data_IF_472646127323
#
_entry.id   IF_472646127323
#
_cell.length_a   1.000
_cell.length_b   1.000
_cell.length_c   1.000
_cell.angle_alpha   90.00
_cell.angle_beta   90.00
_cell.angle_gamma   90.00
#
_symmetry.space_group_name_H-M   'P 1'
#
loop_
_entity.id
_entity.type
_entity.pdbx_description
1 polymer ?
#
# COMPACT_ATOMS: atom_id res chain seq x y z
N UNK A 1 41.11 -16.41 -2.16
CA UNK A 1 40.43 -16.55 -3.54
C UNK A 1 40.30 -17.79 -3.42
N UNK A 2 38.99 -19.26 -3.37
CA UNK A 2 38.82 -20.28 -3.80
C UNK A 2 39.23 -20.41 -5.42
N UNK A 3 40.17 -21.90 -5.76
CA UNK A 3 40.63 -21.77 -6.75
C UNK A 3 39.79 -22.02 -7.79
N UNK A 4 38.39 -22.53 -7.72
CA UNK A 4 37.16 -22.16 -8.40
C UNK A 4 36.74 -20.94 -9.10
N UNK A 5 37.15 -20.32 -8.31
CA UNK A 5 36.91 -18.40 -8.66
C UNK A 5 38.37 -17.85 -9.52
N UNK A 6 39.28 -18.72 -9.46
CA UNK A 6 40.16 -18.08 -10.36
C UNK A 6 40.08 -19.17 -11.94
N UNK A 7 39.58 -20.27 -11.47
CA UNK A 7 39.05 -20.77 -12.98
C UNK A 7 37.66 -20.36 -13.62
N UNK A 8 37.09 -19.81 -12.74
CA UNK A 8 36.18 -18.93 -13.93
C UNK A 8 36.08 -18.01 -14.65
N UNK A 9 37.18 -16.82 -13.59
CA UNK A 9 37.81 -15.83 -14.55
C UNK A 9 38.41 -15.91 -15.80
N UNK A 10 39.35 -16.90 -15.55
CA UNK A 10 40.27 -17.45 -16.71
C UNK A 10 39.63 -17.73 -17.46
N UNK A 11 38.10 -18.42 -17.61
CA UNK A 11 37.22 -19.03 -18.53
C UNK A 11 36.78 -18.07 -19.12
N UNK A 12 35.89 -16.78 -18.58
CA UNK A 12 35.58 -15.84 -19.03
C UNK A 12 36.69 -14.98 -19.99
N UNK A 13 38.07 -14.13 -19.68
CA UNK A 13 38.88 -14.27 -20.28
C UNK A 13 39.57 -14.70 -21.22
N UNK A 14 39.14 -16.35 -21.49
CA UNK A 14 39.47 -17.09 -22.69
C UNK A 14 38.17 -16.70 -23.35
N UNK A 15 37.26 -16.80 -23.30
CA UNK A 15 35.85 -16.62 -23.62
C UNK A 15 35.59 -15.37 -24.76
N UNK A 16 36.03 -13.82 -23.49
CA UNK A 16 36.38 -12.75 -24.76
C UNK A 16 37.54 -12.79 -25.77
N UNK A 17 38.98 -13.36 -25.31
CA UNK A 17 39.79 -13.29 -26.18
C UNK A 17 39.36 -14.58 -27.77
N UNK A 18 38.66 -15.62 -27.47
CA UNK A 18 38.19 -16.30 -28.25
C UNK A 18 37.06 -15.87 -29.90
N UNK A 19 36.14 -14.61 -28.82
CA UNK A 19 35.09 -14.05 -29.47
C UNK A 19 35.99 -12.94 -30.53
N UNK A 20 36.88 -12.42 -30.03
CA UNK A 20 37.83 -11.40 -30.49
C UNK A 20 38.50 -11.86 -31.71
N UNK A 21 39.18 -13.25 -31.42
CA UNK A 21 39.38 -13.74 -32.72
C UNK A 21 38.91 -14.59 -33.79
N UNK A 22 37.13 -14.45 -32.76
CA UNK A 22 36.65 -15.31 -34.32
C UNK A 22 35.71 -14.11 -35.00
N UNK A 23 35.61 -12.77 -34.59
CA UNK A 23 35.73 -11.54 -34.74
C UNK A 23 36.50 -11.13 -36.36
N UNK A 24 37.93 -11.56 -35.75
CA UNK A 24 38.95 -10.87 -36.43
C UNK A 24 38.83 -11.68 -37.93
N UNK A 25 38.48 -13.75 -37.64
CA UNK A 25 39.01 -14.27 -38.67
C UNK A 25 37.75 -14.16 -39.50
N UNK A 26 36.34 -13.89 -38.92
CA UNK A 26 35.69 -13.47 -40.28
C UNK A 26 35.80 -12.38 -40.84
N UNK A 27 36.50 -11.29 -39.90
CA UNK A 27 36.61 -9.95 -40.88
C UNK A 27 37.65 -10.12 -42.02
N UNK A 28 38.61 -11.08 -41.77
CA UNK A 28 39.41 -11.63 -42.85
C UNK A 28 38.97 -12.25 -43.40
N UNK A 29 37.96 -13.34 -43.51
CA UNK A 29 37.62 -14.59 -44.41
C UNK A 29 36.62 -13.39 -45.48
N UNK A 30 35.77 -12.53 -45.02
CA UNK A 30 34.91 -11.70 -45.54
C UNK A 30 35.51 -10.99 -46.36
N UNK A 31 35.13 -10.35 -47.45
CA UNK A 31 35.11 -9.59 -48.05
C UNK A 31 36.31 -8.30 -47.83
N UNK A 32 35.94 -7.65 -46.43
CA UNK A 32 36.42 -6.53 -45.54
C UNK A 32 37.78 -5.96 -45.84
N UNK A 33 38.84 -6.83 -45.63
CA UNK A 33 40.56 -6.69 -45.90
C UNK A 33 40.73 -6.52 -47.31
N UNK A 34 40.07 -6.88 -48.18
CA UNK A 34 40.48 -6.72 -49.68
C UNK A 34 39.55 -5.42 -50.31
N UNK A 35 38.41 -5.17 -49.58
CA UNK A 35 38.02 -3.70 -50.29
C UNK A 35 38.36 -2.20 -49.40
N UNK A 36 39.01 -2.97 -48.56
CA UNK A 36 39.19 -1.62 -47.43
C UNK A 36 40.89 -1.54 -46.57
N UNK A 37 42.14 -2.07 -47.04
CA UNK A 37 43.13 -2.50 -46.40
C UNK A 37 43.97 -1.96 -45.47
N UNK A 38 43.44 -0.25 -45.35
CA UNK A 38 44.53 0.77 -44.60
C UNK A 38 43.40 0.22 -43.03
N UNK A 39 41.84 0.66 -43.51
CA UNK A 39 40.67 0.23 -42.04
C UNK A 39 41.26 -1.40 -41.13
N UNK A 40 41.95 -1.95 -42.26
CA UNK A 40 42.17 -3.19 -42.03
C UNK A 40 43.31 -3.55 -40.80
N UNK A 41 44.67 -2.48 -41.59
CA UNK A 41 45.90 -2.60 -40.69
C UNK A 41 45.65 -2.10 -39.29
N UNK A 42 44.59 -0.96 -39.50
CA UNK A 42 44.13 -0.29 -37.78
C UNK A 42 43.37 -1.39 -37.27
N UNK A 43 42.57 -1.90 -37.83
CA UNK A 43 42.13 -3.35 -36.75
C UNK A 43 42.58 -4.18 -35.93
N UNK A 44 43.95 -4.59 -36.94
CA UNK A 44 44.79 -5.24 -36.32
C UNK A 44 45.60 -4.51 -35.18
N UNK A 45 46.12 -3.36 -35.08
CA UNK A 45 46.57 -2.48 -34.32
C UNK A 45 46.15 -2.41 -33.15
N UNK A 46 44.60 -2.32 -33.55
CA UNK A 46 43.27 -1.70 -32.26
C UNK A 46 43.25 -3.34 -31.09
N UNK A 47 43.11 -4.55 -32.01
CA UNK A 47 43.49 -5.71 -31.61
C UNK A 47 45.19 -5.67 -30.79
N UNK A 48 45.63 -5.40 -31.31
CA UNK A 48 47.40 -5.95 -30.52
C UNK A 48 47.71 -4.77 -29.42
N UNK A 49 47.10 -3.52 -30.05
CA UNK A 49 46.93 -2.41 -28.63
C UNK A 49 46.15 -3.02 -27.63
N UNK A 50 45.13 -3.81 -27.75
CA UNK A 50 44.39 -4.06 -26.70
C UNK A 50 44.43 -5.37 -25.96
N UNK A 51 45.10 -6.33 -26.72
CA UNK A 51 46.16 -7.50 -25.80
C UNK A 51 46.72 -7.12 -25.13
N UNK A 52 47.64 -5.57 -25.83
CA UNK A 52 48.78 -5.65 -25.28
C UNK A 52 48.49 -4.74 -23.39
N UNK A 53 47.23 -3.92 -23.84
CA UNK A 53 46.82 -3.28 -23.02
C UNK A 53 45.90 -4.31 -21.79
N UNK A 54 45.32 -5.74 -21.91
CA UNK A 54 45.31 -6.22 -21.41
C UNK A 54 45.87 -6.66 -20.33
N UNK A 55 47.14 -7.30 -21.04
CA UNK A 55 48.41 -8.30 -20.87
C UNK A 55 49.32 -7.24 -19.77
N UNK A 56 49.58 -5.87 -20.10
CA UNK A 56 49.78 -5.22 -19.01
C UNK A 56 48.83 -4.43 -17.61
N UNK A 57 48.00 -4.18 -18.39
CA UNK A 57 46.32 -3.85 -18.07
C UNK A 57 46.07 -4.63 -16.45
N UNK A 58 46.58 -6.09 -16.98
CA UNK A 58 45.84 -7.41 -15.62
C UNK A 58 46.19 -7.20 -14.26
N UNK A 59 47.52 -6.93 -14.50
CA UNK A 59 47.99 -6.59 -12.99
C UNK A 59 47.29 -5.26 -11.99
N UNK A 60 46.73 -4.76 -12.93
CA UNK A 60 46.30 -3.18 -11.87
C UNK A 60 44.41 -3.93 -12.15
N UNK A 61 44.03 -4.58 -13.00
CA UNK A 61 42.71 -5.37 -12.99
C UNK A 61 41.48 -5.47 -11.40
N UNK A 62 42.82 -6.49 -11.22
CA UNK A 62 42.75 -7.36 -10.07
C UNK A 62 42.24 -6.38 -8.95
N UNK A 63 43.30 -5.13 -8.64
CA UNK A 63 43.18 -3.91 -8.00
C UNK A 63 42.04 -3.25 -8.28
N UNK A 64 41.81 -2.71 -9.58
CA UNK A 64 40.62 -1.91 -9.80
C UNK A 64 39.54 -2.97 -9.82
N UNK A 65 39.25 -3.82 -9.47
CA UNK A 65 37.98 -4.27 -9.71
C UNK A 65 37.72 -4.50 -7.86
N UNK A 66 38.63 -5.26 -7.37
CA UNK A 66 38.58 -5.11 -5.74
C UNK A 66 37.91 -3.58 -5.36
N UNK A 67 38.51 -2.86 -5.73
CA UNK A 67 38.02 -1.30 -5.09
C UNK A 67 36.92 -0.98 -5.79
N UNK A 68 36.35 -1.45 -7.14
CA UNK A 68 34.81 -1.37 -7.67
C UNK A 68 34.18 -1.99 -6.69
N UNK A 69 34.24 -3.43 -6.48
CA UNK A 69 33.52 -4.15 -5.50
C UNK A 69 33.49 -3.76 -4.08
N UNK A 70 34.40 -2.84 -3.39
CA UNK A 70 34.24 -2.53 -2.38
C UNK A 70 33.37 -0.80 -2.17
N UNK A 71 33.74 -0.37 -3.40
CA UNK A 71 32.58 1.12 -3.75
C UNK A 71 31.12 0.71 -3.94
N UNK A 72 30.69 -0.70 -4.63
CA UNK A 72 29.48 -0.73 -4.61
C UNK A 72 28.53 -1.28 -3.45
N UNK A 73 29.72 -1.95 -2.31
CA UNK A 73 28.64 -2.29 -1.25
C UNK A 73 28.37 -1.47 -0.34
N UNK A 74 28.62 -0.08 -0.99
CA UNK A 74 28.96 1.64 0.44
C UNK A 74 27.20 2.39 0.00
N UNK A 75 26.24 1.96 -1.04
CA UNK A 75 25.13 2.29 -0.80
C UNK A 75 24.66 2.38 0.88
N UNK A 76 24.26 3.11 1.09
CA UNK A 76 23.92 3.39 2.13
C UNK A 76 22.14 3.70 1.84
N UNK A 77 21.01 3.32 2.37
CA UNK A 77 19.95 3.74 2.23
C UNK A 77 19.27 4.74 2.95
N UNK A 78 19.08 5.77 3.71
CA UNK A 78 18.38 6.74 4.74
C UNK A 78 17.61 6.94 4.86
N UNK A 79 16.48 6.59 5.92
CA UNK A 79 15.16 6.72 6.24
C UNK A 79 14.49 8.50 5.86
N UNK A 80 13.48 8.40 4.90
CA UNK A 80 12.76 9.56 4.67
C UNK A 80 12.01 10.12 5.33
N UNK A 81 12.04 11.25 5.30
CA UNK A 81 11.22 11.92 6.54
C UNK A 81 9.34 11.47 6.60
N UNK A 82 8.92 11.20 5.49
CA UNK A 82 7.72 10.88 5.28
C UNK A 82 7.35 9.53 5.53
N UNK A 83 8.66 8.56 6.06
CA UNK A 83 8.40 7.43 6.16
C UNK A 83 9.05 7.23 7.61
N UNK A 84 8.47 5.64 8.35
CA UNK A 84 9.03 5.49 9.85
C UNK A 84 9.76 3.98 9.76
N UNK A 85 10.60 3.69 9.54
CA UNK A 85 11.48 2.64 9.34
C UNK A 85 11.79 1.62 10.53
N UNK A 86 11.33 0.94 10.48
CA UNK A 86 11.44 -0.26 11.88
C UNK A 86 12.13 -1.26 11.20
N UNK A 87 12.96 -1.98 11.83
CA UNK A 87 13.94 -3.04 11.72
C UNK A 87 13.73 -4.12 12.70
N UNK A 88 14.42 -5.55 12.57
CA UNK A 88 14.56 -6.24 13.46
C UNK A 88 15.73 -7.43 13.05
N UNK A 89 16.45 -7.93 13.78
CA UNK A 89 17.84 -8.80 13.73
C UNK A 89 17.40 -9.95 13.66
N UNK A 90 16.11 -10.46 14.59
CA UNK A 90 15.85 -11.23 15.51
C UNK A 90 14.41 -12.08 14.40
N UNK A 91 14.22 -12.26 13.08
CA UNK A 91 12.83 -12.87 12.99
C UNK A 91 12.09 -12.21 13.40
N UNK A 92 11.83 -10.47 13.88
CA UNK A 92 10.57 -10.39 14.42
C UNK A 92 10.09 -10.15 15.61
N UNK A 93 11.33 -10.52 16.53
CA UNK A 93 10.80 -10.64 17.71
C UNK A 93 11.23 -9.51 18.80
N UNK A 94 12.26 -8.99 18.39
CA UNK A 94 12.35 -7.25 18.62
C UNK A 94 12.37 -6.41 17.50
N UNK A 95 11.65 -5.34 17.46
CA UNK A 95 12.21 -4.35 16.71
C UNK A 95 12.93 -2.99 17.16
N UNK A 96 13.41 -2.40 16.04
CA UNK A 96 14.10 -0.82 16.45
C UNK A 96 13.42 -0.21 15.24
N UNK A 97 13.38 1.54 16.16
CA UNK A 97 12.95 2.25 15.16
C UNK A 97 14.52 3.07 14.42
N UNK A 98 14.11 3.50 13.19
CA UNK A 98 15.23 3.95 12.79
C UNK A 98 14.66 5.44 12.22
N UNK A 99 15.25 6.49 13.02
CA UNK A 99 14.91 7.73 12.63
C UNK A 99 15.40 8.45 11.35
N UNK A 100 14.46 9.38 11.22
CA UNK A 100 14.34 9.97 9.12
C UNK A 100 16.10 10.56 9.40
N UNK A 101 16.20 10.68 8.53
CA UNK A 101 17.70 11.04 8.03
C UNK A 101 18.76 10.11 8.79
N UNK A 102 18.40 8.74 8.94
CA UNK A 102 19.29 7.89 9.89
C UNK A 102 19.60 6.92 8.95
N UNK A 103 20.86 5.99 8.65
CA UNK A 103 21.46 5.02 8.04
C UNK A 103 20.38 3.41 8.18
N UNK A 104 19.76 3.12 7.10
CA UNK A 104 19.30 2.33 7.39
C UNK A 104 20.28 0.96 7.25
N UNK A 105 20.43 -0.18 7.78
CA UNK A 105 21.06 -1.07 8.30
C UNK A 105 20.47 -2.36 7.22
N UNK A 106 21.68 -2.81 6.69
CA UNK A 106 21.42 -3.90 5.65
C UNK A 106 21.60 -5.11 5.84
N UNK A 107 20.46 -5.71 5.73
CA UNK A 107 20.63 -7.32 6.60
C UNK A 107 21.59 -8.13 6.39
N UNK A 108 22.65 -8.10 5.00
CA UNK A 108 23.90 -8.56 4.59
C UNK A 108 23.84 -9.80 4.62
N UNK A 109 24.08 -10.54 5.31
CA UNK A 109 24.02 -12.00 5.93
C UNK A 109 23.31 -12.98 6.73
N UNK A 110 22.16 -12.13 7.36
CA UNK A 110 21.35 -12.11 7.88
C UNK A 110 20.23 -12.86 7.81
N UNK A 111 19.90 -13.84 7.22
CA UNK A 111 18.63 -14.25 6.92
C UNK A 111 17.23 -13.64 7.84
N UNK A 112 17.24 -13.93 9.26
CA UNK A 112 16.39 -12.83 9.93
C UNK A 112 16.00 -11.34 10.12
N UNK A 113 16.82 -10.93 9.16
CA UNK A 113 16.92 -9.75 9.27
C UNK A 113 15.16 -9.09 8.65
N UNK A 114 14.33 -8.64 8.90
CA UNK A 114 13.22 -8.25 8.62
C UNK A 114 13.07 -5.96 8.55
N UNK A 115 12.53 -5.78 7.33
CA UNK A 115 12.54 -4.52 7.56
C UNK A 115 10.80 -4.07 6.93
N UNK A 116 10.42 -2.90 7.76
CA UNK A 116 9.06 -2.30 7.33
C UNK A 116 9.10 -1.29 7.34
N UNK A 117 9.27 -0.71 6.25
CA UNK A 117 8.40 1.24 5.96
C UNK A 117 6.75 1.38 6.57
N UNK A 118 6.73 1.93 7.59
CA UNK A 118 5.61 2.47 7.76
C UNK A 118 5.75 4.29 7.36
N UNK A 119 4.31 4.10 6.73
CA UNK A 119 4.13 5.55 6.41
C UNK A 119 4.28 6.46 7.42
N UNK A 120 4.13 7.80 7.40
CA UNK A 120 4.34 8.65 8.20
C UNK A 120 3.33 10.09 7.86
N UNK A 121 2.37 9.68 7.32
CA UNK A 121 1.05 10.76 6.52
C UNK A 121 0.22 10.04 7.15
N UNK A 122 -1.35 10.75 7.22
CA UNK A 122 -2.67 9.94 7.48
C UNK A 122 -2.48 9.10 6.12
N UNK A 123 -3.60 8.19 6.75
CA UNK A 123 -4.35 6.99 5.48
C UNK A 123 -5.58 6.46 5.71
N UNK A 124 -6.05 6.86 4.67
CA UNK A 124 -8.00 6.44 4.75
C UNK A 124 -8.18 4.63 5.29
N UNK A 125 -9.47 4.68 5.54
CA UNK A 125 -10.01 3.28 5.75
C UNK A 125 -11.40 3.37 5.71
N UNK A 126 -11.63 2.11 5.49
CA UNK A 126 -13.43 2.15 5.14
C UNK A 126 -13.44 0.67 5.99
N UNK A 127 -14.49 0.65 6.97
CA UNK A 127 -15.11 -0.57 7.63
C UNK A 127 -16.88 -0.69 7.16
N UNK A 128 -17.22 -1.76 6.84
CA UNK A 128 -18.31 -2.09 6.77
C UNK A 128 -18.83 -2.97 7.34
N UNK A 129 -19.87 -3.02 8.18
CA UNK A 129 -20.75 -3.82 8.99
C UNK A 129 -21.81 -4.06 9.64
N UNK A 130 -22.83 -5.01 9.96
CA UNK A 130 -23.98 -4.71 10.34
C UNK A 130 -23.77 -4.51 11.96
N UNK A 131 -24.50 -3.94 11.95
CA UNK A 131 -24.82 -3.36 13.31
C UNK A 131 -26.77 -3.32 13.87
N UNK A 132 -27.08 -3.57 15.23
CA UNK A 132 -28.31 -3.38 15.88
C UNK A 132 -27.95 -2.21 16.61
N UNK A 133 -28.94 -1.09 16.23
CA UNK A 133 -29.46 0.30 16.89
C UNK A 133 -30.39 -0.59 18.47
N UNK A 134 -30.75 0.78 19.23
CA UNK A 134 -32.06 0.52 20.39
C UNK A 134 -33.06 -0.47 19.45
N UNK A 135 -33.87 -0.79 20.08
CA UNK A 135 -34.80 -2.10 20.10
C UNK A 135 -34.78 -3.07 18.80
N UNK A 136 -32.88 -3.29 18.45
CA UNK A 136 -32.52 -4.09 17.61
C UNK A 136 -33.35 -3.77 16.15
N UNK A 137 -33.40 -2.36 15.98
CA UNK A 137 -33.37 -1.78 14.47
C UNK A 137 -31.89 -2.36 14.09
N UNK A 138 -32.33 -3.21 12.87
CA UNK A 138 -30.57 -3.61 11.76
C UNK A 138 -30.30 -2.69 10.87
N UNK A 139 -28.68 -2.54 11.17
CA UNK A 139 -28.62 -1.23 10.29
C UNK A 139 -27.07 -1.79 9.38
N UNK A 140 -27.26 -1.40 7.87
CA UNK A 140 -25.89 -1.83 7.55
C UNK A 140 -25.41 -0.24 7.54
N UNK A 141 -24.21 -0.02 8.64
CA UNK A 141 -22.96 0.42 9.07
C UNK A 141 -22.15 1.01 8.00
N UNK A 142 -21.62 2.17 7.99
CA UNK A 142 -20.32 2.36 6.87
C UNK A 142 -19.45 3.40 7.72
N UNK A 143 -18.29 3.00 7.79
CA UNK A 143 -17.08 4.08 8.56
C UNK A 143 -16.01 4.13 7.70
N UNK A 144 -16.02 5.62 7.38
CA UNK A 144 -14.79 6.12 7.02
C UNK A 144 -14.17 7.13 7.96
N UNK A 145 -12.95 6.63 7.78
CA UNK A 145 -12.05 7.31 9.33
C UNK A 145 -10.71 7.64 8.31
N UNK A 146 -9.82 8.38 8.80
CA UNK A 146 -8.68 8.81 8.55
C UNK A 146 -7.70 8.54 10.23
N UNK A 147 -6.68 7.96 9.76
CA UNK A 147 -5.96 7.64 10.53
C UNK A 147 -4.25 8.00 10.07
N UNK A 148 -3.19 7.92 11.62
CA UNK A 148 -2.22 8.12 11.50
C UNK A 148 -1.42 7.30 12.56
N UNK A 149 -0.40 6.66 12.22
CA UNK A 149 0.86 5.24 12.94
C UNK A 149 1.57 6.45 13.17
N UNK A 150 1.39 6.62 15.20
CA UNK A 150 1.82 7.57 15.94
C UNK A 150 2.98 6.45 16.35
N UNK A 151 3.03 5.44 16.78
CA UNK A 151 3.46 4.95 17.47
C UNK A 151 3.98 3.25 16.46
N UNK A 152 4.85 3.58 16.10
CA UNK A 152 5.25 2.47 14.70
C UNK A 152 5.50 1.27 15.74
N UNK A 153 6.32 0.86 16.86
CA UNK A 153 6.79 0.33 17.51
C UNK A 153 5.70 -0.78 18.41
N UNK A 154 4.75 0.22 18.68
CA UNK A 154 3.31 -0.56 19.14
C UNK A 154 2.51 -0.95 18.20
N UNK A 155 2.47 -0.36 16.80
CA UNK A 155 1.58 -1.02 16.11
C UNK A 155 2.77 -2.48 14.80
N UNK A 156 3.63 -2.42 15.04
CA UNK A 156 4.00 -3.89 14.51
C UNK A 156 4.03 -5.02 15.14
N UNK A 157 4.01 -4.72 16.26
CA UNK A 157 3.52 -5.85 17.50
C UNK A 157 2.37 -6.32 17.59
N UNK A 158 1.28 -5.70 17.01
CA UNK A 158 -0.10 -6.37 16.50
C UNK A 158 -0.26 -6.71 14.86
N UNK A 159 0.56 -5.59 14.23
CA UNK A 159 0.68 -6.11 12.51
C UNK A 159 1.82 -6.94 12.55
N UNK A 160 2.45 -8.07 13.42
CA UNK A 160 3.61 -9.12 12.79
C UNK A 160 3.48 -9.38 11.68
N UNK A 161 2.80 -9.78 10.66
CA UNK A 161 2.54 -10.08 9.44
C UNK A 161 2.96 -8.85 8.32
N UNK A 162 3.34 -7.76 8.72
CA UNK A 162 3.61 -7.27 7.84
C UNK A 162 5.22 -6.87 7.68
N UNK A 163 5.69 -6.99 8.65
CA UNK A 163 7.19 -7.84 8.29
C UNK A 163 7.21 -9.13 6.83
N UNK A 164 8.00 -8.56 6.21
CA UNK A 164 8.92 -8.80 5.32
C UNK A 164 10.56 -9.07 5.09
N UNK A 165 10.94 -10.49 5.59
CA UNK A 165 12.51 -10.60 5.06
C UNK A 165 12.88 -9.84 3.97
N UNK A 166 13.68 -8.90 4.62
CA UNK A 166 14.59 -8.20 3.22
C UNK A 166 13.75 -7.23 1.87
N UNK A 167 12.48 -6.86 2.08
CA UNK A 167 11.97 -5.71 1.67
C UNK A 167 13.05 -4.64 1.31
N UNK A 168 13.32 -4.19 0.43
CA UNK A 168 14.26 -2.54 -0.08
C UNK A 168 13.63 -1.15 0.10
N UNK A 169 14.30 -0.49 0.88
CA UNK A 169 13.64 0.68 1.37
C UNK A 169 13.65 1.61 -0.09
N UNK A 170 14.18 1.71 -0.84
CA UNK A 170 14.60 2.66 -1.61
C UNK A 170 13.36 1.75 -3.04
N UNK A 171 13.13 0.94 -2.65
CA UNK A 171 11.99 0.33 -3.92
C UNK A 171 10.87 0.99 -3.09
N UNK A 172 10.05 1.53 -4.72
CA UNK A 172 8.45 1.91 -4.98
C UNK A 172 7.24 1.80 -4.29
N UNK A 173 8.09 0.17 -4.51
CA UNK A 173 6.61 -0.73 -3.43
C UNK A 173 7.37 -1.20 -2.32
N UNK A 174 8.01 -0.77 -1.76
CA UNK A 174 8.26 -1.11 -0.33
C UNK A 174 7.25 -0.25 0.76
N UNK A 175 6.10 -0.01 0.30
CA UNK A 175 4.98 -0.01 1.05
C UNK A 175 4.35 -0.79 0.57
N UNK A 176 3.83 -1.95 0.75
CA UNK A 176 3.09 -2.87 0.41
C UNK A 176 1.45 -2.85 0.66
N UNK A 177 0.40 -1.84 0.09
CA UNK A 177 -0.63 -1.65 0.23
C UNK A 177 -1.37 -2.72 0.73
N UNK A 178 -1.27 -4.06 0.35
CA UNK A 178 -2.09 -5.36 0.74
C UNK A 178 -1.45 -5.85 1.92
N UNK A 179 -0.57 -5.79 2.37
CA UNK A 179 0.09 -6.11 3.59
C UNK A 179 -0.69 -5.10 5.09
N UNK A 180 -0.59 -3.71 4.92
CA UNK A 180 -1.76 -2.60 5.29
C UNK A 180 -2.97 -2.72 5.86
N UNK A 181 -3.50 -2.84 4.36
CA UNK A 181 -4.64 -3.23 4.29
C UNK A 181 -5.46 -4.43 5.14
N UNK A 182 -4.66 -5.97 5.05
CA UNK A 182 -4.67 -6.79 6.03
C UNK A 182 -4.75 -6.18 7.51
N UNK A 183 -3.54 -5.46 7.86
CA UNK A 183 -3.24 -4.92 9.40
C UNK A 183 -4.21 -3.71 9.69
N UNK A 184 -4.99 -3.03 8.59
CA UNK A 184 -6.25 -2.00 9.26
C UNK A 184 -6.84 -3.02 9.63
N UNK A 185 -7.12 -4.02 8.71
CA UNK A 185 -8.70 -5.00 9.03
C UNK A 185 -8.77 -5.82 10.62
N UNK A 186 -6.97 -5.92 10.52
CA UNK A 186 -7.15 -6.57 12.15
C UNK A 186 -6.75 -5.90 13.06
N UNK A 187 -5.96 -4.79 12.78
CA UNK A 187 -5.98 -3.85 14.07
C UNK A 187 -6.77 -2.79 14.25
N UNK A 188 -7.33 -2.33 13.70
CA UNK A 188 -8.19 -1.35 13.17
C UNK A 188 -9.81 -1.38 13.72
N UNK A 189 -9.60 -2.16 12.05
CA UNK A 189 -11.25 -2.39 12.09
C UNK A 189 -12.27 -2.97 12.63
N UNK A 190 -11.50 -4.28 13.28
CA UNK A 190 -11.68 -4.73 14.38
C UNK A 190 -12.37 -4.22 15.71
N UNK A 191 -11.41 -3.09 16.20
CA UNK A 191 -11.88 -2.04 17.26
C UNK A 191 -12.61 -1.26 17.12
N UNK A 192 -12.75 -0.79 16.11
CA UNK A 192 -13.61 0.25 16.01
C UNK A 192 -15.40 0.14 15.59
N UNK A 193 -15.09 -1.84 14.83
CA UNK A 193 -16.14 -2.44 14.57
C UNK A 193 -17.08 -2.59 16.53
N UNK A 194 -16.59 -3.39 17.34
CA UNK A 194 -16.47 -3.63 18.23
C UNK A 194 -17.20 -2.04 19.10
N UNK A 195 -16.07 -1.57 18.99
CA UNK A 195 -16.43 0.17 19.81
C UNK A 195 -18.02 0.60 19.14
N UNK A 196 -17.89 0.50 18.21
CA UNK A 196 -19.53 0.88 17.38
C UNK A 196 -20.46 0.37 17.73
N UNK A 197 -20.51 -1.33 17.55
CA UNK A 197 -21.79 -1.74 18.28
C UNK A 197 -21.87 -1.73 19.81
N UNK A 198 -21.14 -1.17 20.57
CA UNK A 198 -21.22 -1.11 22.36
C UNK A 198 -21.80 0.36 21.93
N UNK A 199 -22.02 1.23 20.88
CA UNK A 199 -22.40 2.56 21.28
C UNK A 199 -23.69 2.89 20.55
N UNK A 200 -23.66 1.83 19.39
CA UNK A 200 -24.98 1.93 18.98
C UNK A 200 -26.33 1.21 19.60
N UNK A 201 -26.13 0.17 20.32
CA UNK A 201 -27.03 -0.16 20.80
C UNK A 201 -28.36 0.59 21.89
N UNK A 202 -27.63 1.50 22.12
CA UNK A 202 -28.27 2.75 23.05
C UNK A 202 -28.89 3.62 22.19
N UNK A 203 -28.43 3.70 20.81
CA UNK A 203 -28.85 4.85 20.23
C UNK A 203 -30.02 4.80 19.50
N UNK A 204 -31.02 5.83 19.72
CA UNK A 204 -32.15 5.43 18.76
C UNK A 204 -32.19 6.26 16.93
N UNK A 205 -32.34 5.54 16.40
CA UNK A 205 -32.09 5.74 14.85
C UNK A 205 -33.03 7.54 14.53
N UNK A 206 -34.44 7.53 15.34
CA UNK A 206 -34.85 8.34 15.11
C UNK A 206 -34.49 9.93 15.81
N UNK A 207 -33.67 9.80 16.74
CA UNK A 207 -33.65 11.11 17.87
C UNK A 207 -32.29 11.24 17.61
N UNK A 208 -31.42 10.32 16.74
CA UNK A 208 -29.98 10.38 17.07
C UNK A 208 -29.11 11.43 16.28
N UNK A 209 -28.16 12.26 17.01
CA UNK A 209 -27.84 13.23 16.39
C UNK A 209 -26.18 12.70 15.88
N UNK A 210 -25.79 12.72 14.80
CA UNK A 210 -25.05 11.74 14.02
C UNK A 210 -23.26 12.84 14.01
N UNK A 211 -23.29 13.95 15.02
CA UNK A 211 -22.64 14.71 15.02
C UNK A 211 -21.75 14.03 16.29
N UNK A 212 -23.10 14.41 17.35
CA UNK A 212 -22.40 13.92 18.47
C UNK A 212 -21.95 12.63 18.80
N UNK A 213 -22.53 11.38 18.02
CA UNK A 213 -22.55 10.06 17.83
C UNK A 213 -21.05 9.72 17.00
N UNK A 214 -20.50 10.76 16.43
CA UNK A 214 -19.03 10.64 15.84
C UNK A 214 -17.94 10.97 16.49
N UNK A 215 -18.36 12.50 17.22
CA UNK A 215 -17.56 12.16 17.68
C UNK A 215 -17.25 11.48 19.49
N UNK A 216 -18.23 10.64 19.21
CA UNK A 216 -18.37 9.94 20.69
C UNK A 216 -17.91 8.68 20.33
N UNK A 217 -17.49 8.43 19.00
CA UNK A 217 -17.24 7.00 18.55
C UNK A 217 -15.57 7.48 18.19
N UNK A 218 -15.20 8.60 17.95
CA UNK A 218 -13.84 8.81 17.95
C UNK A 218 -12.91 9.01 19.31
N UNK A 219 -13.91 9.51 20.03
CA UNK A 219 -13.21 9.46 20.93
C UNK A 219 -12.62 8.29 22.02
N UNK A 220 -13.77 7.20 22.13
CA UNK A 220 -13.74 5.59 22.27
C UNK A 220 -13.21 4.94 21.52
N UNK A 221 -13.00 5.20 20.34
CA UNK A 221 -11.92 4.35 19.34
C UNK A 221 -10.09 4.94 20.32
N UNK A 222 -10.27 6.17 19.64
CA UNK A 222 -9.16 6.85 19.93
C UNK A 222 -8.58 5.79 21.35
N UNK A 223 -9.07 6.00 22.47
CA UNK A 223 -8.55 5.26 23.99
C UNK A 223 -8.18 3.79 23.41
N UNK A 224 -8.89 3.33 22.38
CA UNK A 224 -8.70 1.68 22.40
C UNK A 224 -7.57 1.48 21.66
N UNK A 225 -7.27 2.43 20.35
CA UNK A 225 -5.98 2.50 19.75
C UNK A 225 -5.11 2.65 19.94
N UNK A 226 -4.87 4.27 20.71
CA UNK A 226 -4.15 5.04 20.96
C UNK A 226 -2.51 3.75 21.78
N UNK A 227 -2.61 3.22 22.97
CA UNK A 227 -2.10 2.18 23.34
C UNK A 227 -1.23 0.97 22.28
N UNK A 228 -2.04 1.13 21.17
CA UNK A 228 -1.96 0.51 19.16
C UNK A 228 -0.76 1.14 19.11
N UNK A 229 -0.90 2.35 18.78
CA UNK A 229 0.16 3.43 18.43
C UNK A 229 -0.30 3.98 16.85
N UNK A 230 -1.93 4.13 17.04
CA UNK A 230 -2.55 4.44 16.02
C UNK A 230 -3.22 5.66 16.41
N UNK A 231 -3.88 6.83 15.85
CA UNK A 231 -4.93 7.78 16.20
C UNK A 231 -5.70 7.78 15.12
N UNK A 232 -7.01 8.15 15.43
CA UNK A 232 -7.83 8.07 14.25
C UNK A 232 -8.08 10.12 14.20
N UNK A 233 -8.24 10.84 13.38
CA UNK A 233 -7.97 12.10 13.37
C UNK A 233 -9.83 12.41 12.74
N UNK A 234 -10.26 12.04 12.04
CA UNK A 234 -11.23 12.24 12.41
C UNK A 234 -12.30 10.60 11.73
N UNK A 235 -13.60 10.63 12.08
CA UNK A 235 -14.49 9.41 11.52
C UNK A 235 -15.92 9.76 11.34
N UNK A 236 -16.40 9.29 10.19
CA UNK A 236 -17.70 9.90 9.46
C UNK A 236 -18.62 8.24 9.80
N UNK A 237 -19.92 8.62 10.04
CA UNK A 237 -20.77 7.42 9.99
C UNK A 237 -21.75 7.85 9.00
N UNK A 238 -22.16 6.44 8.80
CA UNK A 238 -23.32 6.68 7.51
C UNK A 238 -24.62 5.22 8.01
N UNK A 239 -25.74 5.32 7.98
CA UNK A 239 -26.31 4.14 8.31
C UNK A 239 -27.46 4.40 7.66
N UNK A 240 -26.91 2.56 6.39
CA UNK A 240 -28.18 2.04 5.15
C UNK A 240 -28.43 1.26 6.07
N UNK A 241 -29.88 1.62 6.43
CA UNK A 241 -31.25 0.97 6.44
C UNK A 241 -31.83 0.34 5.83
N UNK A 242 -32.95 -0.94 5.91
CA UNK A 242 -33.70 -1.30 4.67
C UNK A 242 -34.63 -0.70 4.43
N UNK A 243 -35.59 -0.65 3.10
CA UNK A 243 -36.71 -0.02 2.57
C UNK A 243 -37.37 0.16 3.44
N UNK A 244 -38.10 -0.66 4.63
CA UNK A 244 -39.68 -0.63 5.15
C UNK A 244 -39.35 0.26 6.62
N UNK A 245 -38.10 -0.30 7.29
CA UNK A 245 -37.56 0.24 8.53
C UNK A 245 -37.61 2.30 7.91
N UNK A 246 -36.92 2.63 6.75
CA UNK A 246 -36.79 3.90 6.53
C UNK A 246 -38.03 4.23 6.21
N UNK A 247 -38.90 3.46 5.37
CA UNK A 247 -40.12 4.08 5.01
C UNK A 247 -41.24 4.72 6.92
N UNK A 248 -41.13 3.51 7.31
CA UNK A 248 -41.43 3.59 8.79
C UNK A 248 -40.38 4.94 10.32
N UNK A 249 -39.79 4.95 9.62
CA UNK A 249 -38.37 6.16 10.38
C UNK A 249 -39.62 7.26 10.11
N UNK A 250 -39.89 7.54 8.72
CA UNK A 250 -40.64 8.79 7.84
C UNK A 250 -41.64 8.88 8.35
N UNK A 251 -42.50 8.00 8.29
CA UNK A 251 -44.15 8.09 9.10
C UNK A 251 -43.82 8.40 10.74
N UNK A 252 -42.82 7.52 11.22
CA UNK A 252 -42.88 8.03 12.53
C UNK A 252 -42.36 9.75 12.69
N UNK A 253 -41.49 10.21 11.89
CA UNK A 253 -40.75 11.47 12.24
C UNK A 253 -41.98 12.52 11.69
N UNK A 254 -42.49 12.09 10.68
CA UNK A 254 -43.98 12.72 9.85
C UNK A 254 -45.14 13.26 11.21
N UNK A 255 -45.25 12.10 11.92
CA UNK A 255 -46.37 11.98 12.43
C UNK A 255 -45.84 12.95 13.99
N UNK A 256 -44.40 12.44 14.63
CA UNK A 256 -43.82 14.00 15.38
C UNK A 256 -44.16 15.11 14.91
N UNK A 257 -44.14 15.54 14.08
CA UNK A 257 -44.17 16.71 13.39
C UNK A 257 -45.47 17.19 13.57
N UNK A 258 -46.80 16.70 13.00
CA UNK A 258 -48.49 16.68 12.87
C UNK A 258 -48.57 16.96 14.16
N UNK A 259 -48.45 16.23 15.09
CA UNK A 259 -48.50 16.50 16.37
C UNK A 259 -48.14 17.61 17.71
N UNK A 260 -46.61 17.77 16.84
CA UNK A 260 -46.37 19.38 17.61
C UNK A 260 -47.27 20.27 17.49
N UNK A 261 -47.57 20.13 16.14
CA UNK A 261 -48.52 21.19 15.52
C UNK A 261 -49.96 20.98 15.37
N UNK A 262 -50.65 20.44 16.90
CA UNK A 262 -51.71 19.54 16.97
C UNK A 262 -52.53 19.20 15.74
N UNK A 263 -51.46 18.90 14.80
CA UNK A 263 -52.66 18.33 13.28
C UNK A 263 -52.57 16.70 12.99
N UNK A 264 -52.43 16.05 14.29
CA UNK A 264 -52.87 14.52 14.28
C UNK A 264 -53.92 14.18 13.52
N UNK A 265 -54.65 14.26 13.44
CA UNK A 265 -56.12 13.64 12.49
C UNK A 265 -55.54 13.80 11.60
N UNK A 266 -55.35 15.01 10.96
CA UNK A 266 -54.94 15.65 9.17
C UNK A 266 -54.09 14.63 9.15
N UNK A 267 -52.70 14.26 10.07
CA UNK A 267 -51.46 13.75 9.36
C UNK A 267 -51.57 12.23 9.42
N UNK A 268 -52.50 11.71 10.13
CA UNK A 268 -53.43 10.12 9.92
C UNK A 268 -53.88 10.26 8.64
N UNK A 269 -54.95 10.99 8.59
CA UNK A 269 -55.62 11.08 7.07
C UNK A 269 -54.60 11.23 5.75
N UNK A 270 -53.84 12.13 5.74
CA UNK A 270 -52.44 12.42 5.21
C UNK A 270 -52.01 10.87 4.48
N UNK A 271 -51.63 10.07 5.72
CA UNK A 271 -50.14 8.93 5.62
C UNK A 271 -51.45 8.08 5.07
N UNK A 272 -52.77 7.63 5.25
CA UNK A 272 -53.71 6.89 5.18
C UNK A 272 -53.84 6.89 3.76
N UNK A 273 -54.23 8.29 3.21
CA UNK A 273 -54.37 8.31 1.88
C UNK A 273 -52.91 8.38 0.66
N UNK A 274 -52.12 8.19 0.81
CA UNK A 274 -50.70 8.22 0.80
C UNK A 274 -50.29 6.64 0.66
N UNK A 275 -50.83 6.29 1.47
CA UNK A 275 -50.53 4.74 1.41
C UNK A 275 -50.80 4.00 0.64
N UNK A 276 -52.53 4.63 -0.03
CA UNK A 276 -53.10 3.85 -0.76
C UNK A 276 -53.22 4.32 -2.02
N UNK A 277 -52.11 5.25 -1.91
CA UNK A 277 -52.15 5.92 -3.71
C UNK A 277 -50.84 5.50 -4.50
N UNK A 278 -51.20 4.47 -5.59
CA UNK A 278 -50.15 4.09 -6.67
C UNK A 278 -49.37 5.20 -7.11
N UNK A 279 -48.20 5.05 -6.92
CA UNK A 279 -47.09 5.49 -7.70
C UNK A 279 -47.27 5.15 -9.43
N UNK A 280 -48.24 6.23 -10.37
CA UNK A 280 -47.79 6.05 -11.74
C UNK A 280 -46.49 6.26 -12.41
N UNK A 281 -45.16 5.31 -12.29
CA UNK A 281 -44.19 5.83 -12.80
C UNK A 281 -44.43 5.97 -14.13
N UNK A 282 -44.86 7.38 -15.28
CA UNK A 282 -44.76 7.34 -16.39
C UNK A 282 -43.45 7.68 -17.11
N UNK A 283 -42.60 6.73 -17.83
CA UNK A 283 -41.51 6.56 -18.73
C UNK A 283 -41.82 6.92 -19.86
N UNK A 284 -41.72 7.66 -20.77
CA UNK A 284 -42.18 8.13 -21.82
C UNK A 284 -40.49 7.79 -22.64
N UNK A 285 -41.02 6.36 -22.92
CA UNK A 285 -39.80 5.86 -24.72
C UNK A 285 -40.25 6.61 -25.30
N UNK A 286 -39.55 7.89 -25.93
CA UNK A 286 -39.52 8.52 -27.38
C UNK A 286 -38.44 7.50 -27.93
N UNK A 287 -39.32 6.87 -29.05
CA UNK A 287 -38.08 5.85 -30.01
C UNK A 287 -37.82 6.86 -30.56
N UNK A 288 -35.89 6.51 -30.88
CA UNK A 288 -35.69 7.67 -31.39
C UNK A 288 -35.43 7.11 -32.36
N UNK A 289 -35.54 7.85 -34.45
CA UNK A 289 -35.92 7.82 -35.52
C UNK A 289 -34.85 6.73 -35.83
N UNK A 290 -35.03 5.63 -36.66
CA UNK A 290 -34.37 4.85 -36.79
C UNK A 290 -33.58 5.78 -38.20
N UNK A 291 -32.08 5.88 -38.54
CA UNK A 291 -31.61 6.87 -39.47
C UNK A 291 -31.66 5.43 -40.12
N UNK A 292 -32.51 5.40 -41.63
CA UNK A 292 -32.36 4.41 -42.55
C UNK A 292 -30.63 4.98 -43.12
N UNK A 293 -29.57 3.52 -43.38
CA UNK A 293 -28.88 3.22 -44.39
C UNK A 293 -28.74 4.33 -45.54
#
# INVERSE_FOLDING_TARGET
MNKTIKLFLIAIAVAIISILIYSVTKAILGNYMINNPINGIFMLLGVSLAIYAFVKGAKYVWTLCAIAVLFTVQSCNYAKSNQQVVVSDDCGMSWKKINAGDAVPKGGLNACYMKVVIPNYPMQGESKFISNLKDRVRANVHIDYDYSITEPLAFIKQAKHIGRANANADDPDAINEKAFESAENMVIDKRIKDVAKSVFINEDIVELDQSEIEAHLLNKSNKILEPLGVRLNFITLTFDLDEQTRQAIDVSTAMKIYESKGLQELGKQVMSQRAGATKIVVENKIESPQVKE
#
